data_IF_053150157779
#
_entry.id   IF_053150157779
#
_cell.length_a   1.000
_cell.length_b   1.000
_cell.length_c   1.000
_cell.angle_alpha   90.00
_cell.angle_beta   90.00
_cell.angle_gamma   90.00
#
_symmetry.space_group_name_H-M   'P 1'
#
loop_
_entity.id
_entity.type
_entity.pdbx_description
1 polymer ?
#
# COMPACT_ATOMS: atom_id res chain seq x y z
N UNK A 1 15.85 1.93 3.82
CA UNK A 1 14.74 2.84 4.36
C UNK A 1 14.55 3.02 5.35
N UNK A 2 14.29 3.98 6.06
CA UNK A 2 14.30 4.78 7.22
C UNK A 2 12.31 4.57 7.35
N UNK A 3 11.98 3.09 8.22
CA UNK A 3 10.66 3.18 8.47
C UNK A 3 9.94 3.87 9.65
N UNK A 4 10.44 4.71 10.51
CA UNK A 4 10.20 5.43 11.49
C UNK A 4 9.74 7.27 10.57
N UNK A 5 10.68 7.12 9.52
CA UNK A 5 10.55 8.29 8.70
C UNK A 5 8.86 8.01 7.54
N UNK A 6 9.04 6.87 7.48
CA UNK A 6 8.09 6.74 6.49
C UNK A 6 6.62 6.53 7.35
N UNK A 7 6.68 6.18 8.58
CA UNK A 7 5.63 6.66 9.17
C UNK A 7 5.43 7.85 9.88
N UNK A 8 6.15 8.78 10.07
CA UNK A 8 6.01 10.25 10.06
C UNK A 8 5.04 11.11 9.09
N UNK A 9 5.74 10.72 7.94
CA UNK A 9 5.14 11.15 6.55
C UNK A 9 3.91 10.49 6.13
N UNK A 10 3.81 9.25 6.43
CA UNK A 10 2.52 8.76 5.94
C UNK A 10 1.10 8.81 6.33
N UNK A 11 0.29 8.19 5.44
CA UNK A 11 -1.38 8.58 5.58
C UNK A 11 -1.36 6.47 5.29
N UNK A 12 -2.77 6.52 6.47
CA UNK A 12 -3.59 5.35 5.91
C UNK A 12 -3.31 5.49 4.26
N UNK A 13 -3.43 4.13 3.37
CA UNK A 13 -4.21 4.58 2.33
C UNK A 13 -5.61 3.79 1.67
N UNK A 14 -6.46 3.93 3.00
CA UNK A 14 -8.39 3.09 3.33
C UNK A 14 -8.76 4.37 4.03
N UNK A 15 -8.41 5.13 4.67
CA UNK A 15 -8.98 6.13 5.46
C UNK A 15 -8.14 7.86 5.61
N UNK A 16 -6.98 7.22 5.17
CA UNK A 16 -6.07 9.17 5.17
C UNK A 16 -5.64 9.38 6.73
N UNK A 17 -6.01 8.58 7.38
CA UNK A 17 -5.40 8.75 8.56
C UNK A 17 -3.45 8.83 8.68
N UNK A 18 -3.27 9.64 9.33
CA UNK A 18 -1.80 9.46 9.85
C UNK A 18 -1.20 8.15 10.23
N UNK A 19 0.03 7.69 10.30
CA UNK A 19 0.34 6.56 10.07
C UNK A 19 1.29 6.82 11.70
N UNK A 20 2.00 7.67 11.92
CA UNK A 20 2.79 8.56 12.89
C UNK A 20 2.53 7.77 14.17
N UNK A 21 0.91 7.25 14.65
CA UNK A 21 0.57 7.38 16.04
C UNK A 21 0.80 5.36 15.81
N UNK A 22 0.69 4.86 14.91
CA UNK A 22 0.18 3.48 14.64
C UNK A 22 1.10 2.48 15.15
N UNK A 23 0.76 1.28 16.23
CA UNK A 23 1.85 0.58 16.79
C UNK A 23 3.04 -0.32 16.09
N UNK A 24 1.80 -0.64 15.11
CA UNK A 24 3.00 -1.38 14.10
C UNK A 24 2.97 -0.46 12.24
N UNK A 25 4.16 -1.11 11.35
CA UNK A 25 3.48 -0.86 10.33
C UNK A 25 3.51 -1.68 9.29
N UNK A 26 2.09 -1.12 8.86
CA UNK A 26 1.50 -2.23 8.22
C UNK A 26 1.35 -2.15 7.05
N UNK A 27 1.59 -3.55 6.01
CA UNK A 27 1.62 -2.90 4.38
C UNK A 27 0.36 -4.21 3.81
N UNK A 28 0.45 -4.07 2.72
CA UNK A 28 -0.33 -5.35 2.17
C UNK A 28 0.00 -4.94 0.47
N UNK A 29 0.27 -5.87 -0.02
CA UNK A 29 0.41 -5.72 -1.75
C UNK A 29 -0.96 -5.47 -2.45
N UNK A 30 -0.79 -5.56 -3.44
CA UNK A 30 -2.03 -5.10 -4.36
C UNK A 30 -1.76 -5.84 -5.59
N UNK A 31 -2.93 -5.80 -6.16
CA UNK A 31 -2.92 -6.56 -7.50
C UNK A 31 -3.32 -5.38 -8.69
N UNK A 32 -1.93 -4.30 -8.40
CA UNK A 32 -2.12 -3.85 -9.67
C UNK A 32 -0.65 -3.51 -9.70
N UNK A 33 -0.22 -3.09 -10.35
CA UNK A 33 1.32 -3.83 -11.33
C UNK A 33 1.62 -1.88 -10.90
N UNK A 34 2.96 -1.86 -10.03
CA UNK A 34 3.63 -0.95 -9.88
C UNK A 34 4.59 -0.13 -10.99
N UNK A 35 3.88 0.23 -12.34
CA UNK A 35 4.45 0.53 -13.82
C UNK A 35 4.84 1.69 -13.31
N UNK A 36 5.15 2.65 -12.79
CA UNK A 36 5.71 4.36 -12.45
C UNK A 36 7.53 4.01 -13.32
N UNK A 37 7.30 5.15 -13.57
CA UNK A 37 8.54 5.47 -14.45
C UNK A 37 10.04 4.89 -13.58
N UNK A 38 10.38 4.42 -12.18
CA UNK A 38 10.70 4.07 -11.80
C UNK A 38 10.68 2.60 -11.04
N UNK A 39 10.13 1.72 -12.15
CA UNK A 39 9.64 0.65 -11.50
C UNK A 39 10.52 -0.31 -10.01
N UNK A 40 10.77 0.66 -9.10
CA UNK A 40 12.06 -0.28 -8.38
C UNK A 40 10.88 -1.91 -7.46
N UNK A 41 11.30 -2.73 -7.99
CA UNK A 41 10.65 -4.33 -8.10
C UNK A 41 9.84 -3.93 -6.65
N UNK A 42 8.50 -4.05 -7.00
CA UNK A 42 7.57 -4.53 -5.72
C UNK A 42 8.38 -4.97 -4.59
N UNK A 43 7.97 -4.45 -2.99
CA UNK A 43 8.82 -4.65 -1.89
C UNK A 43 10.03 -5.62 -1.79
N UNK A 44 11.14 -4.60 -1.30
CA UNK A 44 12.04 -5.30 -0.98
C UNK A 44 12.10 -6.53 0.40
N UNK A 45 10.83 -6.28 0.63
CA UNK A 45 10.31 -7.25 1.63
C UNK A 45 9.56 -8.60 1.49
N UNK A 46 8.75 -8.92 0.12
CA UNK A 46 8.89 -9.81 -0.45
C UNK A 46 8.88 -10.09 -2.15
N UNK A 47 9.68 -11.41 -1.87
CA UNK A 47 10.00 -11.95 -3.13
C UNK A 47 8.86 -11.66 -4.42
N UNK A 48 7.87 -11.13 -4.65
CA UNK A 48 6.77 -10.73 -5.69
C UNK A 48 7.31 -9.70 -6.61
N UNK A 49 7.28 -10.00 -7.63
CA UNK A 49 8.11 -9.10 -8.78
C UNK A 49 6.73 -8.21 -8.89
N UNK A 50 6.79 -7.02 -9.49
CA UNK A 50 5.87 -5.40 -9.46
C UNK A 50 4.49 -5.30 -9.01
N UNK A 51 4.04 -5.81 -7.66
CA UNK A 51 2.62 -5.34 -7.48
C UNK A 51 3.03 -4.10 -6.68
N UNK A 52 2.25 -3.29 -6.89
CA UNK A 52 1.87 -2.00 -5.65
C UNK A 52 1.74 -2.88 -4.35
N UNK A 53 1.63 -1.26 -3.65
CA UNK A 53 2.06 -1.70 -1.90
C UNK A 53 0.71 -0.66 -1.23
N UNK A 54 -0.09 -1.14 -0.28
CA UNK A 54 -0.59 0.07 0.17
C UNK A 54 -0.08 -0.03 1.98
N UNK A 55 0.08 1.39 2.41
CA UNK A 55 0.01 1.50 4.06
C UNK A 55 -1.12 1.60 4.52
N UNK A 56 -0.68 0.58 5.96
CA UNK A 56 -2.39 0.65 6.22
C UNK A 56 -2.28 1.09 8.02
N UNK A 57 -3.33 1.74 8.64
CA UNK A 57 -3.18 1.87 10.10
C UNK A 57 -3.58 1.11 10.62
N UNK A 58 -3.14 0.98 11.97
CA UNK A 58 -3.75 -0.33 12.91
C UNK A 58 -5.08 -0.20 12.76
N UNK A 59 -6.06 0.91 12.64
CA UNK A 59 -7.40 0.27 12.99
C UNK A 59 -8.44 -0.45 12.14
N UNK A 60 -7.32 0.03 10.14
CA UNK A 60 -7.58 -0.45 9.14
C UNK A 60 -7.28 -2.04 9.50
N UNK A 61 -5.59 -2.22 9.60
CA UNK A 61 -5.39 -3.54 9.33
C UNK A 61 -5.99 -4.70 10.51
N UNK A 62 -6.45 -4.26 11.70
CA UNK A 62 -7.51 -5.11 12.66
C UNK A 62 -8.33 -5.28 11.63
N UNK A 63 -9.17 -4.96 10.82
CA UNK A 63 -9.90 -4.88 10.02
C UNK A 63 -9.96 -6.40 8.63
N UNK A 64 -8.93 -6.04 8.50
CA UNK A 64 -8.17 -6.98 7.29
C UNK A 64 -7.98 -8.46 8.09
N UNK A 65 -7.52 -8.14 9.30
CA UNK A 65 -7.70 -9.83 9.95
C UNK A 65 -9.05 -10.55 10.52
N UNK A 66 -10.09 -9.07 10.20
CA UNK A 66 -11.36 -9.76 11.08
C UNK A 66 -12.02 -9.88 9.39
N UNK A 67 -11.56 -10.32 8.09
CA UNK A 67 -12.22 -10.79 6.97
C UNK A 67 -13.40 -9.60 6.92
N UNK A 68 -12.81 -8.37 7.26
CA UNK A 68 -14.04 -7.14 7.09
C UNK A 68 -13.32 -5.94 6.35
N UNK A 69 -12.24 -6.20 5.01
CA UNK A 69 -11.43 -5.38 4.40
C UNK A 69 -12.23 -4.01 4.25
N UNK A 70 -11.65 -2.25 4.52
CA UNK A 70 -11.88 -1.62 4.26
C UNK A 70 -11.58 -1.28 2.75
N UNK A 71 -12.26 -0.53 2.20
CA UNK A 71 -11.85 -0.38 0.47
C UNK A 71 -10.51 0.18 0.81
N UNK A 72 -9.52 -0.41 -0.32
CA UNK A 72 -7.91 0.59 -0.54
C UNK A 72 -8.28 1.73 -1.79
N UNK A 73 -7.55 2.41 -1.19
CA UNK A 73 -7.95 3.93 -2.41
C UNK A 73 -6.97 4.28 -3.01
N UNK A 74 -5.39 4.02 -2.55
CA UNK A 74 -4.34 4.45 -2.82
C UNK A 74 -3.40 3.31 -3.04
N UNK A 75 -2.68 3.14 -3.67
CA UNK A 75 -0.91 2.70 -3.66
C UNK A 75 0.18 3.16 -3.49
N UNK A 76 1.61 2.87 -2.86
CA UNK A 76 2.21 4.03 -2.53
C UNK A 76 3.63 3.71 -3.16
N UNK A 77 3.86 4.76 -3.54
CA UNK A 77 5.51 4.77 -4.25
C UNK A 77 6.54 5.16 -3.42
N UNK A 78 7.78 4.67 -3.16
CA UNK A 78 8.78 5.25 -2.48
C UNK A 78 10.18 6.33 -3.15
N UNK A 79 9.69 7.46 -3.28
CA UNK A 79 10.57 7.95 -4.00
C UNK A 79 11.73 8.89 -3.24
N UNK A 80 12.80 8.39 -3.04
CA UNK A 80 13.76 8.34 -2.06
C UNK A 80 13.39 8.84 -0.59
N UNK A 81 12.85 10.18 -0.01
CA UNK A 81 12.32 10.23 1.43
C UNK A 81 10.77 10.66 0.99
N UNK A 82 10.33 10.80 -0.40
CA UNK A 82 9.18 10.90 0.01
C UNK A 82 7.83 10.08 -0.28
N UNK A 83 6.78 10.05 0.22
CA UNK A 83 5.26 8.93 -0.39
C UNK A 83 4.96 9.74 -1.67
N UNK A 84 4.88 9.03 -2.37
CA UNK A 84 3.81 9.44 -3.43
C UNK A 84 2.88 8.51 -3.60
N UNK A 85 1.22 9.18 -3.90
CA UNK A 85 -0.03 8.38 -3.50
C UNK A 85 -0.36 8.40 -4.61
N UNK A 86 -0.91 7.25 -5.45
CA UNK A 86 -1.45 6.92 -6.53
C UNK A 86 -3.13 6.23 -6.48
N UNK A 87 -3.89 6.26 -7.17
CA UNK A 87 -4.86 6.13 -6.89
C UNK A 87 -5.27 4.54 -7.60
N UNK A 88 -5.57 3.56 -6.66
CA UNK A 88 -5.74 2.35 -6.46
C UNK A 88 -7.10 1.75 -7.41
N UNK A 89 -7.22 1.57 -8.68
CA UNK A 89 -8.69 0.57 -9.18
C UNK A 89 -8.13 -0.83 -9.18
N UNK A 90 -8.97 -1.18 -7.91
CA UNK A 90 -9.04 -2.90 -8.50
C UNK A 90 -9.07 -3.45 -9.63
N UNK A 91 -8.37 -4.49 -10.47
CA UNK A 91 -8.84 -5.36 -11.14
C UNK A 91 -10.35 -5.67 -11.22
N UNK A 92 -10.87 -5.44 -11.97
CA UNK A 92 -12.15 -6.10 -12.38
C UNK A 92 -11.85 -7.34 -12.68
N UNK A 93 -12.34 -8.41 -10.95
CA UNK A 93 -12.26 -9.71 -11.26
C UNK A 93 -13.30 -10.28 -12.58
N UNK A 94 -13.14 -10.34 -13.60
CA UNK A 94 -14.01 -11.00 -14.48
C UNK A 94 -14.15 -10.75 -15.86
N UNK A 95 -12.71 -9.84 -16.32
CA UNK A 95 -13.16 -9.65 -18.07
C UNK A 95 -11.83 -10.14 -19.24
N UNK A 96 -11.51 -10.57 -18.27
CA UNK A 96 -10.47 -11.35 -19.58
C UNK A 96 -10.37 -13.26 -19.24
N UNK A 97 -11.75 -13.74 -19.44
CA UNK A 97 -11.64 -14.90 -20.48
C UNK A 97 -12.70 -14.76 -21.78
N UNK A 98 -11.88 -14.53 -22.46
CA UNK A 98 -11.75 -14.78 -23.78
C UNK A 98 -10.58 -15.34 -24.31
#
# INVERSE_FOLDING_TARGET
MDLDRVKEIGVCCCCGQPTKQDRHFNMIQLDMDAAWEFPRLGNVFDSSVNNAVAMICDPCGDRFEANDPPTILYAIEFLGEQLVYHDYIPRAHGADQG
#
